data_IF_608112231415
#
_entry.id   IF_608112231415
#
_cell.length_a   1.000
_cell.length_b   1.000
_cell.length_c   1.000
_cell.angle_alpha   90.00
_cell.angle_beta   90.00
_cell.angle_gamma   90.00
#
_symmetry.space_group_name_H-M   'P 1'
#
loop_
_entity.id
_entity.type
_entity.pdbx_description
1 polymer ?
#
# COMPACT_ATOMS: atom_id res chain seq x y z
N UNK A 1 -17.40 13.85 -16.50
CA UNK A 1 -18.10 12.75 -16.12
C UNK A 1 -17.71 11.19 -16.17
N UNK A 2 -16.72 10.54 -15.05
CA UNK A 2 -16.06 9.42 -15.52
C UNK A 2 -17.12 8.43 -14.93
N UNK A 3 -17.82 7.79 -15.50
CA UNK A 3 -19.11 6.20 -15.18
C UNK A 3 -18.38 5.64 -14.20
N UNK A 4 -19.14 5.12 -13.17
CA UNK A 4 -18.68 4.71 -12.39
C UNK A 4 -18.31 3.05 -12.30
N UNK A 5 -18.32 2.95 -13.76
CA UNK A 5 -17.98 1.37 -14.33
C UNK A 5 -16.79 1.09 -14.76
N UNK A 6 -16.18 2.21 -14.78
CA UNK A 6 -14.44 2.05 -14.72
C UNK A 6 -14.15 1.67 -13.37
N UNK A 7 -14.34 1.65 -12.16
CA UNK A 7 -13.88 1.63 -11.27
C UNK A 7 -14.13 -0.27 -10.82
N UNK A 8 -12.56 -0.53 -10.75
CA UNK A 8 -12.35 -1.91 -10.39
C UNK A 8 -11.59 -1.61 -8.81
N UNK A 9 -12.37 -2.36 -7.96
CA UNK A 9 -11.98 -2.86 -6.69
C UNK A 9 -11.84 -3.63 -6.01
N UNK A 10 -10.52 -4.26 -5.81
CA UNK A 10 -10.47 -5.39 -5.25
C UNK A 10 -10.03 -6.07 -3.69
N UNK A 11 -10.57 -6.97 -3.26
CA UNK A 11 -9.85 -7.35 -2.21
C UNK A 11 -9.14 -8.50 -1.99
N UNK A 12 -8.04 -8.66 -1.88
CA UNK A 12 -7.00 -9.72 -1.64
C UNK A 12 -6.82 -10.05 -2.90
N UNK A 13 -6.23 -9.37 -3.84
CA UNK A 13 -5.72 -9.21 -5.17
C UNK A 13 -5.25 -10.18 -5.59
N UNK A 14 -5.27 -10.91 -6.54
CA UNK A 14 -5.03 -12.11 -7.51
C UNK A 14 -3.94 -12.11 -8.51
N UNK A 15 -3.00 -12.61 -8.77
CA UNK A 15 -2.15 -12.39 -9.63
C UNK A 15 -2.99 -12.10 -11.35
N UNK A 16 -4.20 -12.47 -11.25
CA UNK A 16 -5.20 -11.95 -12.69
C UNK A 16 -5.51 -10.72 -12.17
N UNK A 17 -6.38 -10.28 -11.33
CA UNK A 17 -6.39 -9.43 -10.56
C UNK A 17 -5.69 -7.80 -11.43
N UNK A 18 -4.70 -8.01 -10.64
CA UNK A 18 -3.71 -7.02 -11.43
C UNK A 18 -3.14 -6.40 -12.40
N UNK A 19 -3.88 -7.81 -13.58
CA UNK A 19 -4.08 -6.90 -15.13
C UNK A 19 -5.18 -5.79 -15.19
N UNK A 20 -6.19 -5.95 -14.40
CA UNK A 20 -7.25 -5.24 -14.16
C UNK A 20 -7.15 -3.55 -13.64
N UNK A 21 -6.46 -4.14 -12.29
CA UNK A 21 -5.64 -2.44 -11.38
C UNK A 21 -4.51 -2.29 -12.48
N UNK A 22 -3.72 -2.58 -12.94
CA UNK A 22 -2.05 -2.01 -13.65
C UNK A 22 -3.25 -1.56 -15.39
N UNK A 23 -3.43 -0.56 -15.37
CA UNK A 23 -3.67 -0.42 -16.85
C UNK A 23 -2.91 0.03 -17.73
N UNK A 24 -2.29 1.35 -18.21
CA UNK A 24 -0.83 1.78 -19.17
C UNK A 24 -0.17 1.59 -18.30
N UNK A 25 0.13 2.24 -16.79
CA UNK A 25 0.62 1.70 -15.94
C UNK A 25 0.73 1.05 -14.48
N UNK A 26 2.11 0.41 -14.00
CA UNK A 26 2.17 -0.08 -12.95
C UNK A 26 2.00 1.01 -11.80
N UNK A 27 0.53 1.47 -11.85
CA UNK A 27 0.32 2.05 -10.91
C UNK A 27 -0.97 2.21 -9.90
N UNK A 28 -1.15 1.56 -8.58
CA UNK A 28 -2.01 0.95 -7.69
C UNK A 28 -2.25 2.00 -6.31
N UNK A 29 -3.43 2.24 -6.39
CA UNK A 29 -3.81 2.71 -4.64
C UNK A 29 -4.79 1.56 -3.68
N UNK A 30 -4.46 1.48 -2.63
CA UNK A 30 -5.07 0.62 -1.83
C UNK A 30 -5.07 1.08 -0.34
N UNK A 31 -5.49 0.10 0.51
CA UNK A 31 -5.91 0.33 2.06
C UNK A 31 -5.28 -1.18 2.68
N UNK A 32 -4.86 -1.17 3.73
CA UNK A 32 -4.10 -2.16 4.54
C UNK A 32 -4.91 -2.23 5.52
N UNK A 33 -5.55 -3.43 5.46
CA UNK A 33 -6.57 -3.51 7.04
C UNK A 33 -5.83 -3.93 8.70
N UNK A 34 -6.59 -3.90 9.27
CA UNK A 34 -5.89 -4.41 10.67
C UNK A 34 -5.39 -5.82 10.59
N UNK A 35 -6.32 -6.79 10.11
CA UNK A 35 -5.85 -7.96 10.09
C UNK A 35 -5.10 -8.97 8.48
N UNK A 36 -4.77 -7.33 7.67
CA UNK A 36 -3.61 -7.97 6.85
C UNK A 36 -4.37 -8.07 5.50
N UNK A 37 -5.40 -7.94 5.33
CA UNK A 37 -6.22 -7.47 3.90
C UNK A 37 -5.87 -6.55 3.31
N UNK A 38 -6.10 -6.54 2.01
CA UNK A 38 -5.94 -5.30 0.98
C UNK A 38 -7.02 -5.14 0.43
N UNK A 39 -7.61 -3.89 0.32
CA UNK A 39 -8.25 -3.59 -0.69
C UNK A 39 -7.03 -2.83 -2.00
N UNK A 40 -7.49 -2.78 -3.46
CA UNK A 40 -6.76 -2.06 -3.76
C UNK A 40 -7.89 -2.11 -5.37
N UNK A 41 -7.03 -0.93 -5.69
CA UNK A 41 -7.37 -0.20 -7.11
C UNK A 41 -6.72 0.46 -8.00
N UNK A 42 -7.09 0.98 -9.23
CA UNK A 42 -5.90 1.36 -10.32
C UNK A 42 -5.98 2.94 -9.59
N UNK A 43 -4.50 2.67 -9.73
CA UNK A 43 -3.91 4.25 -8.83
C UNK A 43 -4.33 5.49 -9.46
N UNK A 44 -4.90 5.52 -11.00
CA UNK A 44 -5.14 6.63 -11.59
C UNK A 44 -6.84 7.04 -10.91
N UNK A 45 -7.66 5.96 -10.53
CA UNK A 45 -9.09 6.65 -9.42
C UNK A 45 -8.14 7.18 -8.44
N UNK A 46 -8.89 8.48 -7.73
CA UNK A 46 -8.65 9.14 -6.59
C UNK A 46 -9.52 8.37 -5.93
N UNK A 47 -8.67 8.15 -4.19
CA UNK A 47 -9.09 7.87 -3.05
C UNK A 47 -10.75 8.28 -3.03
N UNK A 48 -10.76 9.62 -3.24
CA UNK A 48 -12.56 10.52 -3.02
C UNK A 48 -13.44 9.92 -3.68
N UNK A 49 -13.32 9.05 -4.88
CA UNK A 49 -14.59 8.55 -5.48
C UNK A 49 -14.48 6.96 -5.08
N UNK A 50 -13.49 6.14 -4.17
CA UNK A 50 -13.73 4.96 -3.72
C UNK A 50 -14.13 4.99 -2.32
N UNK A 51 -13.74 6.29 -1.65
CA UNK A 51 -13.96 5.73 -0.19
C UNK A 51 -15.60 5.93 0.18
N UNK A 52 -16.57 6.32 -0.72
CA UNK A 52 -18.32 6.27 -0.19
C UNK A 52 -18.29 4.72 -0.44
N UNK A 53 -17.49 3.71 -0.87
CA UNK A 53 -17.84 2.39 -1.35
C UNK A 53 -17.02 1.49 -0.17
N UNK A 54 -15.89 2.32 0.14
CA UNK A 54 -15.10 1.22 1.82
C UNK A 54 -16.02 1.36 2.62
N UNK A 55 -15.89 0.50 3.56
CA UNK A 55 -16.60 0.35 4.53
C UNK A 55 -15.88 -0.30 5.81
N UNK A 56 -14.48 -0.61 5.55
CA UNK A 56 -13.32 -0.45 6.34
C UNK A 56 -12.13 0.28 6.37
N UNK A 57 -11.29 1.11 7.31
CA UNK A 57 -10.66 1.90 6.86
C UNK A 57 -8.90 1.23 7.64
N UNK A 58 -8.22 1.98 6.96
CA UNK A 58 -6.67 1.61 7.33
C UNK A 58 -5.64 2.08 7.10
N UNK A 59 -4.71 1.26 6.78
CA UNK A 59 -3.12 2.13 5.85
C UNK A 59 -3.70 2.33 4.70
N UNK A 60 -3.17 3.55 4.06
CA UNK A 60 -3.18 3.96 2.74
C UNK A 60 -1.83 3.70 2.37
N UNK A 61 -1.97 2.93 0.98
CA UNK A 61 -1.02 2.82 0.27
C UNK A 61 -0.78 3.35 -1.02
N UNK A 62 -0.02 3.47 -1.79
CA UNK A 62 -0.04 3.14 -3.70
C UNK A 62 1.20 2.67 -3.86
N UNK A 63 1.17 1.64 -4.78
CA UNK A 63 2.31 1.13 -5.74
C UNK A 63 2.78 2.26 -6.87
N UNK A 64 3.47 2.45 -6.90
CA UNK A 64 4.19 3.38 -8.63
C UNK A 64 5.50 2.63 -8.83
N UNK A 65 5.18 1.82 -10.08
CA UNK A 65 6.25 0.85 -10.11
C UNK A 65 6.89 0.32 -9.60
N UNK A 66 8.40 0.52 -8.68
CA UNK A 66 9.00 -0.40 -7.41
C UNK A 66 8.97 0.49 -6.21
N UNK A 67 8.38 1.67 -6.31
CA UNK A 67 8.11 2.20 -5.04
C UNK A 67 6.95 2.28 -4.43
N UNK A 68 6.91 1.59 -3.04
CA UNK A 68 5.38 1.56 -2.34
C UNK A 68 6.09 2.52 -1.18
N UNK A 69 4.59 3.36 -1.31
CA UNK A 69 4.43 4.36 -0.09
C UNK A 69 3.40 4.09 0.43
N UNK A 70 3.63 4.37 2.14
CA UNK A 70 3.01 4.24 3.12
C UNK A 70 2.57 5.35 3.65
N UNK A 71 1.33 5.81 3.21
CA UNK A 71 0.57 6.72 4.01
C UNK A 71 -0.11 6.81 5.51
N UNK A 72 1.47 7.01 6.69
CA UNK A 72 1.02 6.94 7.90
C UNK A 72 0.25 7.51 8.76
N UNK A 73 -0.82 7.13 9.31
CA UNK A 73 -1.92 7.68 10.19
C UNK A 73 -1.66 7.73 11.75
N UNK A 74 -0.38 7.71 12.47
CA UNK A 74 -0.41 7.90 14.22
C UNK A 74 -0.29 6.16 14.53
N UNK A 75 -0.48 5.05 13.89
CA UNK A 75 -0.40 4.25 14.40
C UNK A 75 1.00 3.82 14.63
N UNK A 76 1.18 2.41 15.60
CA UNK A 76 2.37 2.23 15.86
C UNK A 76 3.63 1.64 14.78
N UNK A 77 4.57 1.69 14.68
CA UNK A 77 5.70 1.46 13.73
C UNK A 77 5.52 -0.27 13.32
N UNK A 78 5.30 -0.73 14.31
CA UNK A 78 5.46 -2.23 14.52
C UNK A 78 4.46 -3.06 14.00
N UNK A 79 3.20 -1.89 14.27
CA UNK A 79 1.84 -2.13 13.70
C UNK A 79 1.66 -2.23 12.31
N UNK A 80 2.22 -1.34 11.86
CA UNK A 80 2.61 -1.01 10.33
C UNK A 80 3.38 -2.04 9.73
N UNK A 81 4.59 -2.38 10.51
CA UNK A 81 5.35 -3.29 9.66
C UNK A 81 4.79 -5.23 9.43
N UNK A 82 3.97 -5.47 10.77
CA UNK A 82 2.92 -6.18 10.87
C UNK A 82 1.95 -6.57 10.19
N UNK A 83 0.90 -5.44 9.56
CA UNK A 83 0.05 -5.63 8.65
C UNK A 83 1.15 -5.64 7.61
N UNK A 84 2.14 -4.93 7.01
CA UNK A 84 3.18 -5.41 5.67
C UNK A 84 3.35 -6.77 5.70
N UNK A 85 3.61 -7.55 6.85
CA UNK A 85 4.11 -8.50 6.62
C UNK A 85 3.20 -9.73 6.24
N UNK A 86 1.89 -9.40 6.83
CA UNK A 86 0.51 -10.24 6.73
C UNK A 86 0.20 -9.95 5.21
N UNK A 87 0.15 -8.43 4.14
CA UNK A 87 -0.10 -8.30 3.29
C UNK A 87 0.49 -9.18 2.07
N UNK A 88 2.33 -9.80 2.62
CA UNK A 88 3.11 -9.67 1.81
C UNK A 88 2.42 -10.36 0.59
N UNK A 89 1.44 -11.99 0.76
CA UNK A 89 0.56 -12.78 -0.85
C UNK A 89 0.17 -11.75 -1.34
N UNK A 90 -0.39 -10.35 -1.30
CA UNK A 90 -0.85 -9.64 -2.09
C UNK A 90 -0.38 -8.57 -2.87
N UNK A 91 0.84 -8.27 -1.96
CA UNK A 91 2.43 -7.25 -2.74
C UNK A 91 3.19 -8.29 -3.82
N UNK A 92 3.24 -9.55 -3.43
CA UNK A 92 3.31 -11.00 -4.50
C UNK A 92 2.57 -10.82 -5.53
N UNK A 93 1.22 -10.97 -5.43
CA UNK A 93 0.20 -11.21 -6.16
C UNK A 93 0.40 -9.98 -7.54
N UNK A 94 0.38 -8.56 -6.41
CA UNK A 94 0.40 -7.24 -7.53
C UNK A 94 1.98 -7.52 -8.02
N UNK A 95 2.87 -8.50 -7.87
CA UNK A 95 4.28 -7.96 -8.66
C UNK A 95 5.08 -7.20 -8.27
N UNK A 96 4.76 -7.08 -6.69
CA UNK A 96 5.56 -5.40 -6.17
C UNK A 96 7.82 -6.67 -5.82
N UNK A 97 8.30 -5.69 -6.74
CA UNK A 97 9.71 -6.44 -6.90
C UNK A 97 10.08 -6.47 -5.35
N UNK A 98 11.16 -7.72 -5.20
CA UNK A 98 11.65 -7.53 -3.78
C UNK A 98 12.30 -6.62 -3.64
N UNK A 99 13.37 -5.99 -4.47
CA UNK A 99 14.24 -4.48 -4.44
C UNK A 99 13.49 -3.97 -4.20
N UNK A 100 12.11 -3.73 -4.40
CA UNK A 100 11.41 -2.12 -4.19
C UNK A 100 11.62 -1.69 -3.22
N UNK A 101 11.36 -0.23 -3.61
CA UNK A 101 11.58 0.82 -2.04
C UNK A 101 10.09 0.58 -1.44
N UNK A 102 10.32 0.80 -0.15
CA UNK A 102 9.29 0.97 0.61
C UNK A 102 9.34 2.33 1.43
N UNK A 103 9.28 3.16 0.79
CA UNK A 103 8.61 5.03 1.66
C UNK A 103 7.55 5.14 2.78
N UNK A 104 7.74 5.81 3.88
CA UNK A 104 6.53 6.62 4.63
C UNK A 104 6.57 8.35 4.35
N UNK A 105 5.09 8.23 4.27
CA UNK A 105 5.10 9.61 3.69
C UNK A 105 4.07 10.15 5.17
N UNK A 106 5.15 10.36 6.07
CA UNK A 106 3.98 10.52 7.63
C UNK A 106 3.31 12.22 7.23
N UNK A 107 3.71 13.06 6.38
CA UNK A 107 3.60 14.37 6.67
C UNK A 107 2.03 14.55 5.73
N UNK A 108 1.07 13.74 5.27
CA UNK A 108 0.40 13.29 4.17
C UNK A 108 -0.76 13.45 5.60
N UNK A 109 -0.93 13.04 6.27
CA UNK A 109 -2.31 13.01 7.45
C UNK A 109 -1.50 13.67 8.93
N UNK A 110 -0.02 13.97 9.28
CA UNK A 110 0.21 14.21 10.58
C UNK A 110 0.56 15.69 10.21
N UNK A 111 1.43 16.07 9.19
CA UNK A 111 1.85 17.36 9.16
C UNK A 111 3.33 17.37 9.52
N UNK A 112 3.61 16.46 10.15
CA UNK A 112 5.22 16.10 10.22
C UNK A 112 5.76 14.63 9.34
N UNK A 113 7.19 14.97 9.22
CA UNK A 113 8.10 14.49 8.15
C UNK A 113 8.72 13.98 9.45
N UNK A 114 9.25 12.20 9.30
CA UNK A 114 9.43 11.46 10.05
C UNK A 114 10.54 10.41 8.98
N UNK A 115 12.52 11.38 9.13
CA UNK A 115 13.00 10.41 8.52
C UNK A 115 12.91 8.61 8.24
N UNK A 116 13.37 8.31 7.49
CA UNK A 116 13.08 6.73 7.39
C UNK A 116 14.54 5.98 6.69
N UNK A 117 15.13 5.06 6.97
CA UNK A 117 16.77 4.95 6.40
C UNK A 117 15.96 3.73 4.62
N UNK A 118 16.75 4.12 3.84
CA UNK A 118 16.33 3.97 2.53
C UNK A 118 15.95 1.82 2.51
N UNK A 119 14.59 1.60 2.51
CA UNK A 119 14.37 0.31 3.09
C UNK A 119 13.76 -0.57 1.53
N UNK A 120 14.31 -1.50 1.43
CA UNK A 120 13.82 -2.43 0.53
C UNK A 120 12.28 -3.29 0.86
N UNK A 121 12.20 -3.56 0.04
CA UNK A 121 11.05 -4.77 0.61
C UNK A 121 10.84 -6.33 1.09
N UNK A 122 11.58 -6.65 0.46
CA UNK A 122 12.67 -7.75 1.12
C UNK A 122 13.48 -7.60 2.63
N UNK A 123 13.53 -6.78 2.69
CA UNK A 123 14.08 -6.35 4.22
C UNK A 123 13.06 -6.70 5.57
N UNK A 124 11.56 -6.08 4.75
CA UNK A 124 11.02 -6.43 5.79
C UNK A 124 10.57 -8.03 6.80
N UNK A 125 11.22 -8.86 5.74
CA UNK A 125 11.13 -10.09 5.91
C UNK A 125 12.04 -10.84 6.44
N UNK A 126 13.75 -9.96 6.74
CA UNK A 126 14.26 -10.42 7.28
C UNK A 126 14.41 -11.03 8.87
N UNK A 127 14.79 -11.87 9.12
CA UNK A 127 14.98 -12.49 10.97
C UNK A 127 15.45 -10.92 11.29
N UNK A 128 14.94 -10.59 12.83
CA UNK A 128 15.17 -9.53 13.43
C UNK A 128 15.18 -8.20 12.85
N UNK A 129 14.75 -7.55 11.59
CA UNK A 129 14.36 -6.06 10.98
C UNK A 129 13.12 -5.73 11.94
N UNK A 130 13.51 -4.40 11.93
CA UNK A 130 12.45 -3.38 12.86
C UNK A 130 12.36 -2.48 12.10
N UNK A 131 10.82 -2.08 11.84
CA UNK A 131 10.51 -0.74 11.23
C UNK A 131 10.25 -0.02 12.13
N UNK A 132 11.50 1.14 12.02
CA UNK A 132 11.52 2.21 12.95
C UNK A 132 12.23 3.90 12.24
N UNK A 133 12.00 4.80 12.70
CA UNK A 133 12.29 6.10 11.74
C UNK A 133 13.99 6.18 12.41
N UNK A 134 14.59 7.05 11.32
CA UNK A 134 15.59 7.46 11.82
C UNK A 134 15.56 8.68 12.90
N UNK A 135 16.46 7.94 14.37
CA UNK A 135 16.59 8.90 15.69
C UNK A 135 16.84 10.27 15.16
#
# INVERSE_FOLDING_TARGET
MGNLDDLFLCTNPTRRDAKSIYRDEKYARGILLANGDMMVWNGDIMHTKVMPYITETGVHFSIFNDKLEICWQYEAWTEIQRRLVLAKPYFDNLGFPEDGRIVFDTRYYTHSDVPFADIRYKQLFEDGFELKPLE
#
